data_IF_861322657863
#
_entry.id   IF_861322657863
#
_cell.length_a   1.000
_cell.length_b   1.000
_cell.length_c   1.000
_cell.angle_alpha   90.00
_cell.angle_beta   90.00
_cell.angle_gamma   90.00
#
_symmetry.space_group_name_H-M   'P 1'
#
loop_
_entity.id
_entity.type
_entity.pdbx_description
1 polymer ?
#
# COMPACT_ATOMS: atom_id res chain seq x y z
N UNK A 1 -13.53 -10.65 3.05
CA UNK A 1 -11.71 -10.63 2.81
C UNK A 1 -10.78 -11.20 3.38
N UNK A 2 -10.58 -11.73 3.89
CA UNK A 2 -9.44 -12.06 4.50
C UNK A 2 -7.82 -11.36 4.32
N UNK A 3 -6.99 -11.59 5.18
CA UNK A 3 -5.98 -10.78 4.76
C UNK A 3 -4.57 -11.59 4.06
N UNK A 4 -5.08 -13.07 4.35
CA UNK A 4 -4.29 -14.20 3.68
C UNK A 4 -4.32 -14.22 2.32
N UNK A 5 -5.82 -13.58 1.83
CA UNK A 5 -5.99 -13.64 0.52
C UNK A 5 -5.39 -12.34 -0.18
N UNK A 6 -5.63 -11.34 0.49
CA UNK A 6 -4.63 -10.07 0.02
C UNK A 6 -3.22 -10.32 -0.30
N UNK A 7 -2.76 -11.22 0.76
CA UNK A 7 -1.14 -11.83 0.56
C UNK A 7 -0.84 -12.47 -0.27
N UNK A 8 -2.21 -13.34 -0.63
CA UNK A 8 -1.58 -14.09 -1.92
C UNK A 8 -1.85 -13.70 -3.76
N UNK A 9 -2.48 -12.11 -3.49
CA UNK A 9 -3.03 -11.64 -4.77
C UNK A 9 -2.17 -10.21 -4.50
N UNK A 10 -0.84 -9.96 -3.74
CA UNK A 10 -0.31 -8.89 -3.28
C UNK A 10 0.84 -8.39 -4.65
N UNK A 11 1.75 -9.76 -4.97
CA UNK A 11 2.40 -9.50 -5.97
C UNK A 11 1.14 -9.09 -7.54
N UNK A 12 0.46 -9.23 -7.39
CA UNK A 12 -0.60 -9.25 -8.51
C UNK A 12 -0.69 -7.68 -8.63
N UNK A 13 -1.06 -6.92 -7.23
CA UNK A 13 -1.39 -5.04 -6.91
C UNK A 13 -0.25 -5.04 -7.09
N UNK A 14 1.01 -4.95 -6.85
CA UNK A 14 2.23 -4.62 -7.38
C UNK A 14 2.65 -4.34 -8.71
N UNK A 15 2.66 -5.37 -9.56
CA UNK A 15 2.90 -5.38 -10.65
C UNK A 15 1.60 -4.65 -11.78
N UNK A 16 0.25 -5.01 -11.32
CA UNK A 16 -0.68 -3.69 -11.79
C UNK A 16 0.20 -1.67 -11.14
N UNK A 17 -0.30 -1.95 -9.78
CA UNK A 17 0.82 -0.67 -9.32
C UNK A 17 2.35 -0.22 -10.01
N UNK A 18 3.04 -1.35 -10.32
CA UNK A 18 4.49 -1.00 -11.13
C UNK A 18 4.02 -0.03 -12.21
N UNK A 19 2.67 -1.04 -12.91
CA UNK A 19 2.59 -0.97 -14.05
C UNK A 19 1.51 0.76 -14.74
N UNK A 20 0.85 1.20 -13.89
CA UNK A 20 -0.03 2.15 -13.46
C UNK A 20 0.81 3.41 -12.91
N UNK A 21 1.23 3.57 -11.89
CA UNK A 21 2.21 4.27 -11.52
C UNK A 21 3.81 3.89 -10.69
N UNK A 22 4.59 3.94 -11.32
CA UNK A 22 5.86 3.55 -10.67
C UNK A 22 6.28 3.65 -9.58
N UNK A 23 6.17 5.59 -9.36
CA UNK A 23 6.75 6.12 -8.26
C UNK A 23 5.85 5.29 -7.06
N UNK A 24 4.53 5.11 -7.08
CA UNK A 24 3.50 4.62 -6.03
C UNK A 24 3.96 3.36 -5.33
N UNK A 25 4.53 2.52 -6.53
CA UNK A 25 5.29 1.31 -6.74
C UNK A 25 6.60 1.20 -5.58
N UNK A 26 7.53 2.26 -6.05
CA UNK A 26 8.79 2.23 -5.04
C UNK A 26 8.44 2.69 -4.06
N UNK A 27 7.09 3.34 -3.14
CA UNK A 27 7.03 3.43 -2.16
C UNK A 27 6.34 2.44 -1.60
N UNK A 28 5.44 1.56 -2.31
CA UNK A 28 4.86 0.19 -1.25
C UNK A 28 5.42 -1.28 -1.44
N UNK A 29 6.76 -0.71 -2.43
CA UNK A 29 7.41 -2.06 -2.38
C UNK A 29 7.65 -2.80 -1.54
N UNK A 30 8.21 -2.11 -0.60
CA UNK A 30 8.76 -2.44 0.74
C UNK A 30 7.75 -2.76 1.79
N UNK A 31 6.34 -2.56 1.11
CA UNK A 31 5.32 -2.56 2.39
C UNK A 31 5.18 -3.68 2.44
N UNK A 32 4.60 -4.27 4.12
CA UNK A 32 4.21 -5.13 4.79
C UNK A 32 2.58 -5.20 4.93
N UNK A 33 1.99 -6.12 4.54
CA UNK A 33 0.71 -6.26 5.18
C UNK A 33 0.54 -6.27 6.61
N UNK A 34 0.18 -5.74 7.49
CA UNK A 34 -0.03 -6.31 8.58
C UNK A 34 -1.31 -6.81 9.26
N UNK A 35 -2.22 -5.93 8.90
CA UNK A 35 -3.70 -6.53 9.37
C UNK A 35 -4.91 -6.28 8.17
N UNK A 36 -5.51 -6.40 8.43
CA UNK A 36 -6.82 -6.20 6.93
C UNK A 36 -8.12 -6.48 8.17
N UNK A 37 -8.72 -5.37 8.53
CA UNK A 37 -9.85 -5.28 9.62
C UNK A 37 -11.24 -4.67 8.97
N UNK A 38 -11.84 -5.24 8.70
CA UNK A 38 -13.58 -4.70 7.35
C UNK A 38 -12.60 -4.54 6.16
N UNK A 39 -12.89 -3.26 5.81
CA UNK A 39 -12.21 -2.80 4.44
C UNK A 39 -10.95 -1.77 4.94
N UNK A 40 -10.27 -1.88 6.33
CA UNK A 40 -8.96 -1.12 6.40
C UNK A 40 -8.38 -1.84 6.34
N UNK A 41 -7.32 -1.32 5.43
CA UNK A 41 -5.41 -2.63 5.33
C UNK A 41 -4.66 -1.80 6.12
N UNK A 42 -3.75 -2.18 7.06
CA UNK A 42 -2.84 -1.87 7.48
C UNK A 42 -1.32 -2.55 6.83
N UNK A 43 -1.05 -1.36 6.41
CA UNK A 43 0.63 -1.67 5.82
C UNK A 43 1.79 -1.38 6.88
N UNK A 44 2.55 -1.89 6.63
CA UNK A 44 3.98 -1.00 7.78
C UNK A 44 4.95 -0.96 6.71
N UNK A 45 6.45 -0.11 6.92
CA UNK A 45 7.20 -0.44 6.11
C UNK A 45 8.43 -0.72 6.94
N UNK A 46 8.98 -1.53 6.26
CA UNK A 46 10.09 -1.70 6.71
C UNK A 46 11.88 -1.18 6.99
N UNK A 47 11.75 -0.34 5.64
CA UNK A 47 13.16 1.33 6.25
C UNK A 47 12.07 2.01 6.54
N UNK A 48 11.69 2.40 7.89
CA UNK A 48 11.53 3.31 8.45
C UNK A 48 12.30 4.54 8.44
N UNK A 49 13.72 4.04 7.95
CA UNK A 49 14.84 5.03 8.15
C UNK A 49 14.95 6.02 7.57
N UNK A 50 14.53 5.78 5.54
CA UNK A 50 13.89 6.21 4.70
C UNK A 50 12.82 7.54 5.21
N UNK A 51 12.22 7.60 6.59
CA UNK A 51 10.88 8.31 6.98
C UNK A 51 11.62 9.36 8.45
N UNK A 52 12.80 8.92 8.63
CA UNK A 52 13.29 9.84 9.86
C UNK A 52 14.53 10.65 9.28
N UNK A 53 14.27 10.40 7.98
CA UNK A 53 15.46 11.70 7.75
C UNK A 53 15.13 13.00 7.32
N UNK A 54 14.38 13.81 8.11
CA UNK A 54 13.92 15.48 8.04
C UNK A 54 12.77 15.59 7.91
N UNK A 55 11.78 15.93 9.01
CA UNK A 55 10.28 16.94 8.77
C UNK A 55 9.71 16.32 7.75
N UNK A 56 8.65 15.20 8.84
CA UNK A 56 7.19 15.22 7.90
C UNK A 56 6.94 14.40 6.85
N UNK A 57 7.70 13.06 6.56
CA UNK A 57 7.21 12.23 5.54
C UNK A 57 6.00 11.38 5.75
N UNK A 58 4.98 11.53 6.65
CA UNK A 58 3.81 11.75 6.35
C UNK A 58 2.78 12.33 5.84
N UNK A 59 3.65 13.52 5.32
CA UNK A 59 3.05 14.23 4.30
C UNK A 59 3.18 13.78 2.77
N UNK A 60 4.26 12.51 2.71
CA UNK A 60 5.27 12.19 1.19
C UNK A 60 4.49 10.80 0.80
N UNK A 61 3.49 10.37 1.63
CA UNK A 61 2.89 9.38 0.67
C UNK A 61 1.41 10.66 0.12
N UNK A 62 1.71 10.99 -1.07
CA UNK A 62 0.69 11.61 -1.33
C UNK A 62 -0.79 11.12 -1.84
N UNK A 63 -1.72 11.45 -1.90
CA UNK A 63 -2.92 11.03 -1.93
C UNK A 63 -3.01 10.10 -3.18
N UNK A 64 -2.35 10.91 -4.37
CA UNK A 64 -2.37 10.00 -5.42
C UNK A 64 -1.50 8.75 -5.30
N UNK A 65 -0.54 8.33 -4.02
CA UNK A 65 -0.09 7.26 -3.99
C UNK A 65 -0.84 6.03 -3.44
N UNK A 66 -1.35 6.93 -2.88
CA UNK A 66 -3.00 5.97 -1.79
C UNK A 66 -4.10 5.46 -2.49
N UNK A 67 -4.49 6.49 -3.68
CA UNK A 67 -5.28 6.15 -4.76
C UNK A 67 -4.93 5.19 -5.41
N UNK A 68 -3.83 5.62 -6.50
CA UNK A 68 -2.89 4.27 -7.17
C UNK A 68 -2.67 3.02 -6.59
N UNK A 69 -2.64 2.84 -5.51
CA UNK A 69 -2.77 1.85 -4.67
C UNK A 69 -4.17 0.78 -4.65
N UNK A 70 -5.01 1.54 -3.96
CA UNK A 70 -6.68 1.65 -3.90
C UNK A 70 -6.75 1.13 -4.92
N UNK A 71 -6.87 1.52 -6.34
CA UNK A 71 -7.10 1.75 -7.55
C UNK A 71 -6.61 -0.18 -7.68
N UNK A 72 -5.15 -0.24 -7.50
CA UNK A 72 -4.62 -1.79 -8.18
C UNK A 72 -5.39 -2.73 -7.37
N UNK A 73 -5.73 -2.56 -5.82
CA UNK A 73 -6.01 -3.59 -5.26
C UNK A 73 -7.80 -3.53 -5.90
N UNK A 74 -8.35 -2.74 -6.64
CA UNK A 74 -10.01 -2.60 -6.57
C UNK A 74 -10.01 -3.38 -8.17
N UNK A 75 -9.10 -3.27 -8.95
CA UNK A 75 -9.09 -4.19 -10.26
C UNK A 75 -8.47 -5.40 -9.74
N UNK A 76 -7.71 -5.74 -9.21
CA UNK A 76 -7.49 -7.26 -8.92
C UNK A 76 -8.03 -7.65 -7.82
N UNK A 77 -8.82 -7.48 -7.10
CA UNK A 77 -10.07 -7.81 -5.85
C UNK A 77 -11.17 -7.63 -6.09
N UNK A 78 -11.83 -6.75 -6.90
CA UNK A 78 -12.73 -6.22 -7.00
C UNK A 78 -13.06 -5.55 -5.48
N UNK A 79 -12.40 -5.08 -4.51
CA UNK A 79 -12.52 -4.65 -3.19
C UNK A 79 -12.26 -3.06 -3.22
N UNK A 80 -13.28 -2.18 -2.68
CA UNK A 80 -12.47 -1.26 -1.91
C UNK A 80 -12.07 -0.86 -0.34
N UNK A 81 -10.59 -0.90 -0.39
CA UNK A 81 -10.00 -1.05 0.82
C UNK A 81 -9.54 0.25 0.97
N UNK A 82 -9.69 0.78 2.43
CA UNK A 82 -8.91 1.81 2.77
C UNK A 82 -7.51 1.66 3.46
N UNK A 83 -6.66 2.06 2.81
CA UNK A 83 -5.12 2.28 3.41
C UNK A 83 -4.93 3.04 4.23
N UNK A 84 -4.26 2.35 5.36
CA UNK A 84 -3.43 3.06 6.74
C UNK A 84 -1.98 2.45 6.85
N UNK A 85 -1.29 3.24 7.15
CA UNK A 85 0.45 3.35 7.53
C UNK A 85 0.29 3.07 9.21
N UNK A 86 1.04 1.74 9.41
CA UNK A 86 0.90 1.15 11.05
C UNK A 86 2.24 2.40 11.25
N UNK A 87 1.59 3.18 12.46
CA UNK A 87 2.31 3.96 13.54
C UNK A 87 3.84 3.21 14.12
#
# INVERSE_FOLDING_TARGET
MELADLKRNWNEILDELERSNRIAWLVFFDARLVSLTGSVLTIDFLDRNKLAAGHDFESHISANQLAALQQAIRKILTVDLSIEVAK
#
